data_IF_625168467432
#
_entry.id   IF_625168467432
#
_cell.length_a   1.000
_cell.length_b   1.000
_cell.length_c   1.000
_cell.angle_alpha   90.00
_cell.angle_beta   90.00
_cell.angle_gamma   90.00
#
_symmetry.space_group_name_H-M   'P 1'
#
loop_
_entity.id
_entity.type
_entity.pdbx_description
1 polymer ?
#
# COMPACT_ATOMS: atom_id res chain seq x y z
N UNK A 1 -9.43 -79.02 9.31
CA UNK A 1 -11.02 -77.31 9.44
C UNK A 1 -10.40 -76.10 9.96
N UNK A 2 -9.51 -76.51 10.70
CA UNK A 2 -9.00 -75.48 11.58
C UNK A 2 -8.26 -74.47 10.82
N UNK A 3 -6.98 -74.80 10.33
CA UNK A 3 -6.47 -74.27 9.07
C UNK A 3 -7.16 -73.03 8.45
N UNK A 4 -7.93 -72.88 7.79
CA UNK A 4 -8.60 -72.57 6.80
C UNK A 4 -9.21 -71.39 7.55
N UNK A 5 -9.44 -71.45 8.61
CA UNK A 5 -10.53 -70.48 9.51
C UNK A 5 -9.03 -69.15 9.87
N UNK A 6 -8.35 -69.92 10.35
CA UNK A 6 -7.14 -68.85 10.49
C UNK A 6 -6.13 -68.34 9.60
N UNK A 7 -6.19 -68.78 8.30
CA UNK A 7 -5.94 -67.59 6.91
C UNK A 7 -6.54 -66.26 7.16
N UNK A 8 -8.57 -67.10 6.84
CA UNK A 8 -9.41 -66.35 6.77
C UNK A 8 -9.07 -64.47 7.27
N UNK A 9 -8.89 -65.14 8.98
CA UNK A 9 -9.09 -64.12 10.12
C UNK A 9 -7.80 -63.50 9.91
N UNK A 10 -6.42 -63.69 9.53
CA UNK A 10 -5.68 -62.91 9.56
C UNK A 10 -5.62 -61.91 8.24
N UNK A 11 -6.45 -62.48 6.59
CA UNK A 11 -6.99 -61.48 5.53
C UNK A 11 -7.51 -60.52 5.97
N UNK A 12 -8.53 -60.72 6.67
CA UNK A 12 -9.50 -59.73 7.46
C UNK A 12 -8.75 -58.53 8.47
N UNK A 13 -7.99 -58.78 9.10
CA UNK A 13 -7.27 -57.79 9.76
C UNK A 13 -6.35 -57.07 8.94
N UNK A 14 -5.72 -57.83 7.91
CA UNK A 14 -4.78 -56.84 6.84
C UNK A 14 -5.82 -55.83 6.22
N UNK A 15 -6.87 -56.42 5.67
CA UNK A 15 -7.95 -55.61 5.21
C UNK A 15 -8.56 -54.49 5.70
N UNK A 16 -8.68 -54.69 7.12
CA UNK A 16 -9.09 -53.51 8.16
C UNK A 16 -7.93 -52.39 8.39
N UNK A 17 -6.65 -53.17 8.41
CA UNK A 17 -6.13 -52.12 9.12
C UNK A 17 -6.07 -51.13 7.95
N UNK A 18 -5.27 -51.93 6.27
CA UNK A 18 -5.65 -51.02 5.01
C UNK A 18 -6.57 -49.72 4.64
N UNK A 19 -7.83 -50.16 4.98
CA UNK A 19 -9.20 -49.64 5.20
C UNK A 19 -8.65 -48.72 6.18
N UNK A 20 -8.41 -48.73 7.81
CA UNK A 20 -8.05 -47.63 8.75
C UNK A 20 -6.97 -46.72 8.39
N UNK A 21 -5.70 -47.38 7.58
CA UNK A 21 -4.70 -46.21 7.28
C UNK A 21 -5.75 -45.64 5.94
N UNK A 22 -5.84 -45.47 5.24
CA UNK A 22 -6.24 -45.20 4.11
C UNK A 22 -7.37 -44.32 4.68
N UNK A 23 -8.61 -44.60 5.64
CA UNK A 23 -9.55 -43.51 6.48
C UNK A 23 -8.32 -42.26 6.85
N UNK A 24 -7.35 -42.65 7.68
CA UNK A 24 -6.52 -41.90 8.79
C UNK A 24 -6.00 -40.79 7.57
N UNK A 25 -5.32 -41.54 6.69
CA UNK A 25 -4.86 -40.37 5.26
C UNK A 25 -5.50 -39.58 4.82
N UNK A 26 -7.29 -39.87 4.47
CA UNK A 26 -8.32 -39.40 4.21
C UNK A 26 -8.83 -37.69 4.47
N UNK A 27 -8.63 -38.19 6.58
CA UNK A 27 -8.85 -37.53 7.65
C UNK A 27 -7.25 -36.07 7.96
N UNK A 28 -6.45 -36.85 7.78
CA UNK A 28 -4.93 -35.76 7.30
C UNK A 28 -5.16 -34.73 6.35
N UNK A 29 -5.27 -35.48 4.98
CA UNK A 29 -5.86 -34.14 3.60
C UNK A 29 -7.14 -33.24 4.02
N UNK A 30 -8.16 -33.69 4.89
CA UNK A 30 -9.02 -33.00 4.98
C UNK A 30 -8.68 -32.20 6.14
N UNK A 31 -7.88 -32.67 7.31
CA UNK A 31 -7.49 -31.48 8.00
C UNK A 31 -6.57 -30.06 7.88
N UNK A 32 -5.68 -30.92 6.56
CA UNK A 32 -4.63 -29.93 6.40
C UNK A 32 -5.33 -29.06 4.90
N UNK A 33 -6.69 -29.53 4.25
CA UNK A 33 -7.39 -28.53 3.38
C UNK A 33 -8.23 -27.39 4.28
N UNK A 34 -8.73 -27.80 5.49
CA UNK A 34 -8.99 -27.12 6.36
C UNK A 34 -8.44 -25.96 6.88
N UNK A 35 -7.31 -26.00 7.56
CA UNK A 35 -6.25 -25.14 7.93
C UNK A 35 -5.52 -24.41 7.00
N UNK A 36 -5.67 -24.77 5.40
CA UNK A 36 -5.49 -24.00 4.19
C UNK A 36 -6.46 -23.19 4.06
N UNK A 37 -7.71 -23.23 4.26
CA UNK A 37 -8.84 -22.45 3.77
C UNK A 37 -9.19 -21.71 5.10
N UNK A 38 -8.76 -21.98 6.35
CA UNK A 38 -8.58 -20.35 7.25
C UNK A 38 -8.06 -19.81 7.39
N UNK A 39 -6.75 -20.46 6.77
CA UNK A 39 -5.65 -19.37 6.45
C UNK A 39 -5.57 -18.08 4.93
N UNK A 40 -6.22 -18.78 4.06
CA UNK A 40 -7.23 -18.15 2.75
C UNK A 40 -8.16 -17.10 3.12
N UNK A 41 -8.93 -17.55 4.36
CA UNK A 41 -10.23 -16.79 4.64
C UNK A 41 -9.69 -15.80 5.10
N UNK A 42 -8.73 -16.22 6.13
CA UNK A 42 -8.07 -14.54 6.92
C UNK A 42 -7.08 -13.78 5.96
N UNK A 43 -6.49 -14.37 5.35
CA UNK A 43 -5.79 -13.75 4.16
C UNK A 43 -6.55 -12.87 3.63
N UNK A 44 -7.99 -13.38 2.98
CA UNK A 44 -8.91 -12.43 2.05
C UNK A 44 -9.46 -11.44 2.77
N UNK A 45 -9.75 -11.80 4.37
CA UNK A 45 -10.30 -10.55 4.87
C UNK A 45 -9.84 -9.45 5.52
N UNK A 46 -8.06 -9.79 5.06
CA UNK A 46 -7.01 -8.94 6.03
C UNK A 46 -6.74 -7.95 4.25
N UNK A 47 -7.04 -8.56 3.53
CA UNK A 47 -6.92 -7.72 1.86
C UNK A 47 -8.31 -7.17 1.39
N UNK A 48 -9.18 -7.55 1.65
CA UNK A 48 -10.49 -6.83 1.63
C UNK A 48 -10.89 -7.92 -0.04
N UNK A 49 -10.29 -8.89 -0.42
CA UNK A 49 -10.93 -10.06 -1.04
C UNK A 49 -12.10 -10.51 -1.14
N UNK A 50 -12.84 -10.14 0.18
CA UNK A 50 -14.16 -10.72 0.18
C UNK A 50 -15.14 -10.13 -1.02
N UNK A 51 -14.63 -8.62 -1.33
CA UNK A 51 -15.86 -8.10 -2.35
C UNK A 51 -15.67 -9.09 -3.84
N UNK A 52 -14.05 -9.45 -4.16
CA UNK A 52 -13.17 -10.34 -4.92
C UNK A 52 -14.43 -11.62 -5.03
N UNK A 53 -14.53 -12.20 -3.85
CA UNK A 53 -15.03 -13.23 -3.82
C UNK A 53 -16.45 -13.37 -4.27
N UNK A 54 -17.12 -12.45 -3.29
CA UNK A 54 -18.66 -12.02 -3.39
C UNK A 54 -19.00 -12.46 -5.13
N UNK A 55 -18.06 -11.29 -5.91
CA UNK A 55 -18.22 -11.36 -7.38
C UNK A 55 -18.01 -12.32 -8.16
N UNK A 56 -16.67 -13.49 -7.88
CA UNK A 56 -16.86 -14.53 -8.63
C UNK A 56 -18.02 -15.53 -8.38
N UNK A 57 -18.49 -15.33 -6.82
CA UNK A 57 -19.41 -16.41 -6.78
C UNK A 57 -21.26 -15.83 -7.48
N UNK A 58 -21.62 -14.42 -7.38
CA UNK A 58 -22.34 -14.10 -8.20
C UNK A 58 -22.37 -14.48 -9.49
N UNK A 59 -22.80 -14.49 -10.02
CA UNK A 59 -23.58 -16.01 -11.27
C UNK A 59 -22.99 -15.04 -12.61
N UNK A 60 -22.46 -13.72 -12.62
CA UNK A 60 -21.37 -13.07 -14.15
C UNK A 60 -20.11 -13.71 -14.00
N UNK A 61 -20.74 -14.77 -15.08
CA UNK A 61 -19.56 -15.33 -15.90
C UNK A 61 -18.26 -14.60 -16.79
N UNK A 62 -19.11 -13.66 -16.70
CA UNK A 62 -17.82 -11.95 -17.54
C UNK A 62 -17.09 -12.25 -16.70
N UNK A 63 -17.51 -11.70 -15.50
CA UNK A 63 -16.18 -11.30 -14.48
C UNK A 63 -15.10 -12.38 -14.17
N UNK A 64 -15.51 -13.44 -14.14
CA UNK A 64 -14.19 -13.93 -14.32
C UNK A 64 -13.46 -14.62 -15.42
N UNK A 65 -13.89 -14.81 -16.42
CA UNK A 65 -13.39 -14.19 -17.53
C UNK A 65 -12.48 -13.25 -18.25
N UNK A 66 -13.13 -11.86 -17.40
CA UNK A 66 -12.40 -11.05 -17.77
C UNK A 66 -10.97 -10.37 -16.66
N UNK A 67 -11.21 -11.10 -15.51
CA UNK A 67 -10.33 -11.52 -14.64
C UNK A 67 -9.00 -12.27 -15.07
N UNK A 68 -9.94 -13.18 -15.61
CA UNK A 68 -8.18 -14.26 -16.59
C UNK A 68 -7.84 -13.63 -17.87
N UNK A 69 -8.36 -13.07 -18.51
CA UNK A 69 -8.27 -12.49 -19.72
C UNK A 69 -7.68 -11.49 -18.98
N UNK A 70 -7.65 -10.16 -17.87
CA UNK A 70 -6.87 -9.45 -17.85
C UNK A 70 -5.62 -9.92 -17.19
N UNK A 71 -5.85 -10.60 -16.39
CA UNK A 71 -4.27 -11.93 -16.18
C UNK A 71 -2.84 -11.99 -17.20
N UNK A 72 -4.04 -12.65 -18.09
CA UNK A 72 -2.73 -13.05 -18.88
C UNK A 72 -2.49 -12.03 -20.06
N UNK A 73 -3.44 -11.28 -20.34
CA UNK A 73 -3.52 -10.42 -21.90
C UNK A 73 -2.70 -8.98 -20.68
N UNK A 74 -2.66 -8.54 -19.73
CA UNK A 74 -2.41 -6.88 -19.66
C UNK A 74 -0.65 -7.57 -19.61
N UNK A 75 -0.04 -6.75 -20.63
CA UNK A 75 1.60 -6.75 -20.61
C UNK A 75 2.03 -6.26 -19.01
N UNK A 76 2.81 -6.83 -18.45
CA UNK A 76 3.22 -5.97 -17.18
C UNK A 76 4.03 -4.68 -17.30
N UNK A 77 2.85 -3.93 -16.58
CA UNK A 77 2.38 -2.76 -16.64
C UNK A 77 4.11 -2.04 -16.04
N UNK A 78 5.00 -1.66 -16.44
CA UNK A 78 6.23 -0.86 -16.42
C UNK A 78 5.84 0.00 -15.80
N UNK A 79 5.93 -0.02 -14.27
CA UNK A 79 5.52 1.33 -13.75
C UNK A 79 6.85 1.88 -13.08
N UNK A 80 7.16 3.31 -13.39
CA UNK A 80 8.75 3.70 -13.44
C UNK A 80 9.36 3.45 -12.08
N UNK A 81 10.71 2.61 -12.20
CA UNK A 81 11.35 3.24 -10.49
C UNK A 81 11.95 4.04 -10.24
N UNK A 82 11.81 4.58 -9.10
CA UNK A 82 12.20 5.41 -8.74
C UNK A 82 13.31 5.35 -7.20
N UNK A 83 14.05 4.87 -7.06
CA UNK A 83 15.04 4.77 -5.70
C UNK A 83 15.58 6.19 -4.79
N UNK A 84 15.18 6.00 -3.45
CA UNK A 84 15.32 7.39 -2.70
C UNK A 84 16.37 6.45 -1.84
N UNK A 85 17.73 7.16 -1.90
CA UNK A 85 18.42 6.86 -0.72
C UNK A 85 18.93 7.66 0.10
N UNK A 86 18.64 7.52 1.18
CA UNK A 86 19.10 7.83 2.66
C UNK A 86 20.28 7.30 3.15
N UNK A 87 21.13 8.60 3.48
CA UNK A 87 22.52 8.11 4.49
C UNK A 87 21.68 7.61 5.74
N UNK A 88 22.54 6.54 6.09
CA UNK A 88 22.33 5.86 7.31
C UNK A 88 21.75 6.67 8.49
N UNK A 89 22.56 7.68 9.12
CA UNK A 89 22.33 8.23 10.09
C UNK A 89 21.10 9.28 9.92
N UNK A 90 21.00 10.07 8.50
CA UNK A 90 19.43 10.52 8.43
C UNK A 90 18.33 9.59 8.31
N UNK A 91 18.14 8.35 8.18
CA UNK A 91 17.52 7.67 7.85
C UNK A 91 17.03 6.88 9.61
N UNK A 92 18.03 7.17 10.36
CA UNK A 92 17.94 6.65 11.75
C UNK A 92 17.05 7.77 12.48
N UNK A 93 17.43 9.07 12.24
CA UNK A 93 16.65 10.14 12.54
C UNK A 93 15.53 10.46 11.75
N UNK A 94 15.11 9.46 11.22
CA UNK A 94 13.81 9.99 10.58
C UNK A 94 13.21 8.81 11.08
N UNK A 95 13.35 7.89 11.32
CA UNK A 95 12.86 7.06 12.20
C UNK A 95 12.50 7.11 13.61
N UNK A 96 13.83 8.01 14.07
CA UNK A 96 13.59 7.74 15.89
C UNK A 96 12.33 9.53 15.88
N UNK A 97 12.13 10.20 14.68
CA UNK A 97 11.05 11.25 14.72
C UNK A 97 9.64 10.19 14.40
N UNK A 98 9.80 9.40 13.76
CA UNK A 98 8.70 8.50 13.52
C UNK A 98 7.98 7.78 14.82
N UNK A 99 9.04 7.45 15.21
CA UNK A 99 8.72 6.70 16.66
C UNK A 99 7.99 7.80 17.70
N UNK A 100 8.83 8.82 17.57
CA UNK A 100 8.12 9.88 18.96
C UNK A 100 6.62 10.30 18.45
N UNK A 101 6.97 10.49 17.02
CA UNK A 101 4.82 10.56 16.51
C UNK A 101 4.03 9.47 16.80
N UNK A 102 4.68 8.48 16.62
CA UNK A 102 3.65 7.21 17.15
C UNK A 102 2.78 7.29 18.58
N UNK A 103 3.98 7.46 19.37
CA UNK A 103 4.07 7.63 20.79
C UNK A 103 2.80 8.62 21.27
N UNK A 104 3.01 9.47 20.19
CA UNK A 104 2.25 10.54 20.99
C UNK A 104 1.45 11.37 19.65
N UNK A 105 1.04 10.05 18.94
CA UNK A 105 -0.09 9.96 18.28
C UNK A 105 0.13 11.68 16.89
N UNK A 106 0.96 12.20 17.37
CA UNK A 106 1.09 13.75 16.62
C UNK A 106 2.12 13.38 16.07
N UNK A 107 2.22 14.14 14.48
CA UNK A 107 4.15 14.77 14.03
C UNK A 107 4.09 16.06 14.59
N UNK A 108 5.14 16.31 15.71
CA UNK A 108 5.47 17.59 15.69
C UNK A 108 6.75 18.68 14.72
N UNK A 109 6.22 19.65 14.44
CA UNK A 109 7.38 20.32 13.23
C UNK A 109 8.61 20.72 14.09
N UNK A 110 8.76 20.51 15.45
CA UNK A 110 9.64 20.85 15.52
C UNK A 110 11.08 19.49 15.50
N UNK A 111 10.50 18.37 16.16
CA UNK A 111 11.12 17.11 15.52
C UNK A 111 11.09 16.64 14.31
N UNK A 112 10.18 16.87 13.35
CA UNK A 112 10.11 16.33 11.80
C UNK A 112 11.02 17.53 10.26
N UNK A 113 12.30 17.34 10.89
CA UNK A 113 13.24 18.48 10.43
C UNK A 113 13.74 18.05 9.12
N UNK A 114 13.82 18.88 7.92
CA UNK A 114 14.72 18.03 6.45
C UNK A 114 15.45 17.51 6.78
N UNK A 115 15.56 16.31 6.34
CA UNK A 115 17.04 16.00 6.03
C UNK A 115 17.59 15.96 4.65
N UNK A 116 18.50 15.38 4.40
CA UNK A 116 19.14 15.24 2.81
C UNK A 116 19.06 13.63 2.18
N UNK A 117 18.82 13.51 0.79
CA UNK A 117 18.55 12.41 0.09
C UNK A 117 18.65 12.76 -1.21
N UNK A 118 19.06 11.16 -1.75
CA UNK A 118 18.51 11.01 -3.23
C UNK A 118 18.09 10.72 -4.11
N UNK A 119 17.53 11.13 -4.89
CA UNK A 119 16.29 10.50 -5.79
C UNK A 119 16.95 9.89 -6.99
N UNK A 120 17.16 8.91 -7.16
CA UNK A 120 17.92 8.30 -8.87
C UNK A 120 16.47 7.75 -9.30
N UNK A 121 16.11 8.26 -10.78
CA UNK A 121 15.47 7.87 -11.85
C UNK A 121 16.07 7.75 -12.87
N UNK A 122 15.74 6.67 -13.88
CA UNK A 122 16.61 6.35 -14.89
C UNK A 122 18.51 6.43 -14.64
N UNK A 123 18.90 7.69 -15.33
CA UNK A 123 20.48 7.92 -15.35
C UNK A 123 20.02 9.50 -14.83
N UNK A 124 19.31 9.69 -14.16
CA UNK A 124 19.18 11.17 -13.37
C UNK A 124 19.53 10.66 -11.98
N UNK A 125 20.01 11.43 -11.11
CA UNK A 125 20.33 11.92 -9.36
C UNK A 125 20.19 13.01 -9.42
N UNK A 126 18.94 12.76 -8.09
CA UNK A 126 18.33 14.27 -8.01
C UNK A 126 18.35 14.62 -6.36
N UNK A 127 19.24 15.49 -5.89
CA UNK A 127 19.60 15.49 -4.44
C UNK A 127 18.03 16.56 -4.02
N UNK A 128 17.17 15.90 -2.99
CA UNK A 128 16.00 16.11 -2.79
C UNK A 128 16.57 16.51 -0.85
N UNK A 129 15.44 17.41 -0.07
CA UNK A 129 15.16 17.40 0.99
C UNK A 129 13.97 16.44 1.22
N UNK A 130 13.79 16.07 2.68
CA UNK A 130 13.10 15.26 2.70
C UNK A 130 12.85 15.03 4.51
N UNK A 131 11.56 15.06 4.29
CA UNK A 131 10.57 14.84 5.76
C UNK A 131 9.34 13.70 5.99
N UNK A 132 8.82 13.43 7.28
CA UNK A 132 7.80 12.82 7.04
C UNK A 132 6.38 13.68 6.86
N UNK A 133 5.27 13.17 6.15
CA UNK A 133 4.30 14.21 5.58
C UNK A 133 3.30 13.86 6.46
N UNK A 134 2.56 14.38 6.50
CA UNK A 134 1.01 14.96 7.23
C UNK A 134 1.19 15.06 8.86
N UNK A 135 0.19 15.40 9.60
CA UNK A 135 -0.57 15.49 11.01
C UNK A 135 -0.47 13.95 11.66
N UNK A 136 -1.11 13.39 10.31
CA UNK A 136 -1.92 12.18 10.53
C UNK A 136 -0.92 11.07 10.54
N UNK A 137 -0.96 10.34 12.32
CA UNK A 137 0.26 9.44 12.10
C UNK A 137 -0.11 8.54 11.78
N UNK A 138 -1.27 7.56 11.91
CA UNK A 138 -2.01 6.59 10.49
C UNK A 138 -1.41 6.11 9.24
N UNK A 139 -0.33 7.68 8.66
CA UNK A 139 -0.07 7.44 7.69
C UNK A 139 1.46 7.20 7.83
N UNK A 140 2.16 6.76 8.69
CA UNK A 140 3.58 6.22 9.40
C UNK A 140 3.22 4.82 9.77
N UNK A 141 2.09 4.14 10.35
CA UNK A 141 1.90 2.59 10.47
C UNK A 141 2.76 1.74 9.66
N UNK A 142 2.99 0.60 10.44
CA UNK A 142 3.76 -0.71 9.38
C UNK A 142 4.78 0.45 8.84
N UNK A 143 5.07 -0.43 7.40
CA UNK A 143 5.98 -0.32 6.66
C UNK A 143 6.41 0.80 5.69
N UNK A 144 5.42 1.43 5.24
CA UNK A 144 5.36 2.45 4.22
C UNK A 144 4.61 3.86 5.11
N UNK A 145 5.99 4.77 4.61
CA UNK A 145 6.22 6.09 5.18
C UNK A 145 5.74 6.92 3.97
N UNK A 146 4.74 7.99 4.66
CA UNK A 146 5.05 9.00 3.72
C UNK A 146 5.57 9.97 3.87
N UNK A 147 6.01 10.57 2.85
CA UNK A 147 7.40 11.75 2.28
C UNK A 147 6.90 13.10 2.15
N UNK A 148 7.22 14.58 2.48
CA UNK A 148 7.22 15.27 1.83
C UNK A 148 8.83 15.34 0.99
N UNK A 149 8.59 15.37 -0.43
CA UNK A 149 10.48 15.79 -0.71
C UNK A 149 10.06 17.01 -1.94
N UNK A 150 10.93 18.09 -1.64
CA UNK A 150 11.99 19.15 -2.06
C UNK A 150 13.08 18.75 -2.78
N UNK A 151 12.85 19.08 -4.06
CA UNK A 151 14.30 19.51 -5.13
C UNK A 151 14.80 20.56 -4.95
N UNK A 152 15.88 21.14 -5.21
CA UNK A 152 16.86 22.02 -5.24
C UNK A 152 16.54 22.95 -6.57
N UNK A 153 17.12 22.25 -7.38
CA UNK A 153 17.56 22.51 -9.13
C UNK A 153 16.74 22.00 -9.91
N UNK A 154 16.60 20.80 -9.79
CA UNK A 154 15.73 19.68 -10.46
C UNK A 154 14.94 19.20 -10.60
N UNK A 155 14.25 18.66 -10.91
CA UNK A 155 12.74 18.58 -10.99
C UNK A 155 12.75 16.43 -10.89
N UNK A 156 11.62 15.84 -10.57
CA UNK A 156 11.49 14.41 -10.96
C UNK A 156 9.76 14.44 -11.08
N UNK A 157 9.98 13.95 -13.12
CA UNK A 157 9.07 14.11 -13.80
C UNK A 157 8.13 15.47 -13.61
N UNK A 158 8.93 16.37 -14.00
CA UNK A 158 8.16 18.08 -13.78
C UNK A 158 8.21 18.43 -12.56
N UNK A 159 7.94 17.75 -11.17
CA UNK A 159 7.70 18.08 -9.91
C UNK A 159 8.55 18.61 -9.03
N UNK A 160 8.39 19.55 -8.27
CA UNK A 160 9.66 20.11 -7.70
C UNK A 160 9.51 20.42 -6.18
N UNK A 161 8.02 20.04 -5.50
CA UNK A 161 7.80 19.95 -4.47
C UNK A 161 6.69 19.34 -4.48
N UNK A 162 6.84 17.86 -3.80
CA UNK A 162 5.44 16.83 -3.90
C UNK A 162 5.64 15.74 -2.59
N UNK A 163 4.88 15.01 -2.54
CA UNK A 163 4.77 13.91 -1.37
C UNK A 163 4.76 12.65 -2.35
N UNK A 164 5.58 11.45 -1.75
CA UNK A 164 5.39 10.17 -1.61
C UNK A 164 4.90 9.69 -0.72
N UNK A 165 3.42 8.65 -1.05
CA UNK A 165 2.59 8.75 -0.35
C UNK A 165 2.90 6.60 -1.25
N UNK A 166 2.41 6.17 -0.06
CA UNK A 166 1.78 4.71 -0.58
C UNK A 166 0.62 4.55 -1.12
N UNK A 167 0.02 3.84 -2.22
CA UNK A 167 -0.84 3.80 -3.16
C UNK A 167 -1.98 3.70 -2.12
N UNK A 168 -2.18 2.57 -0.97
CA UNK A 168 -3.44 2.30 -0.24
C UNK A 168 -3.81 3.32 0.64
N UNK A 169 -2.79 4.19 1.10
CA UNK A 169 -3.49 5.78 1.94
C UNK A 169 -4.42 6.64 0.85
N UNK A 170 -4.34 6.75 -0.39
CA UNK A 170 -5.09 7.12 -1.32
C UNK A 170 -6.04 6.15 -2.02
N UNK A 171 -6.44 5.32 -1.33
CA UNK A 171 -7.41 4.61 -2.24
C UNK A 171 -7.46 4.24 -3.51
N UNK A 172 -5.70 3.68 -3.56
CA UNK A 172 -5.21 3.51 -5.15
C UNK A 172 -5.46 4.25 -6.21
N UNK A 173 -6.63 3.95 -6.93
CA UNK A 173 -7.19 4.74 -8.39
C UNK A 173 -8.12 5.72 -8.05
N UNK A 174 -8.70 6.35 -6.52
CA UNK A 174 -9.96 7.15 -6.42
C UNK A 174 -9.39 8.18 -6.68
N UNK A 175 -7.97 8.66 -6.07
CA UNK A 175 -7.52 9.86 -5.53
C UNK A 175 -7.43 10.08 -7.31
N UNK A 176 -6.28 9.66 -8.24
CA UNK A 176 -5.77 9.44 -9.62
C UNK A 176 -7.52 9.51 -10.54
N UNK A 177 -8.29 9.27 -9.92
CA UNK A 177 -9.77 9.29 -11.06
C UNK A 177 -10.18 10.80 -10.72
N UNK A 178 -10.27 11.44 -9.34
CA UNK A 178 -10.59 12.58 -9.11
C UNK A 178 -10.02 13.67 -9.72
N UNK A 179 -8.75 13.27 -9.92
CA UNK A 179 -7.48 14.49 -10.69
C UNK A 179 -7.74 14.39 -12.10
N UNK A 180 -8.27 13.47 -12.58
CA UNK A 180 -8.60 13.27 -13.92
C UNK A 180 -9.47 13.98 -14.26
N UNK A 181 -10.98 13.73 -13.27
CA UNK A 181 -12.00 14.66 -13.87
C UNK A 181 -11.97 16.03 -13.73
N UNK A 182 -11.39 16.70 -12.68
CA UNK A 182 -10.67 18.00 -12.23
C UNK A 182 -9.82 18.96 -13.26
N UNK A 183 -9.34 17.66 -14.09
CA UNK A 183 -8.53 18.40 -15.04
C UNK A 183 -9.71 18.32 -16.64
N UNK A 184 -10.66 17.32 -16.62
CA UNK A 184 -11.10 17.57 -17.65
C UNK A 184 -12.28 18.90 -17.57
N UNK A 185 -12.89 19.25 -16.16
CA UNK A 185 -14.05 20.04 -16.03
C UNK A 185 -13.19 21.66 -15.93
N UNK A 186 -11.56 21.34 -16.10
CA UNK A 186 -11.17 22.72 -16.59
C UNK A 186 -10.92 23.52 -15.31
N UNK A 187 -11.12 22.30 -14.13
CA UNK A 187 -10.35 22.97 -12.54
C UNK A 187 -9.06 23.42 -12.56
N UNK A 188 -8.59 23.42 -11.14
CA UNK A 188 -6.94 23.34 -10.64
C UNK A 188 -6.84 22.17 -10.18
N UNK A 189 -5.98 21.44 -10.61
CA UNK A 189 -5.86 20.17 -10.56
C UNK A 189 -4.28 19.65 -10.40
N UNK A 190 -4.12 18.94 -9.45
CA UNK A 190 -2.43 18.63 -9.29
C UNK A 190 -2.17 17.04 -9.84
N UNK A 191 -1.42 17.23 -10.33
CA UNK A 191 -0.43 15.97 -11.49
C UNK A 191 -0.39 14.57 -9.77
N UNK A 192 -0.55 13.57 -10.57
CA UNK A 192 -0.63 12.72 -9.49
C UNK A 192 -0.12 11.18 -10.33
N UNK A 193 0.91 10.63 -10.12
CA UNK A 193 1.51 9.43 -10.83
C UNK A 193 2.23 8.31 -9.68
N UNK A 194 1.85 7.27 -10.37
CA UNK A 194 2.32 5.97 -9.96
C UNK A 194 3.72 5.39 -9.74
N UNK A 195 4.52 5.03 -9.19
CA UNK A 195 5.54 4.45 -9.12
C UNK A 195 5.88 3.01 -8.45
N UNK A 196 6.97 3.06 -8.86
CA UNK A 196 7.55 1.55 -7.78
C UNK A 196 8.47 2.29 -6.79
N UNK A 197 8.30 2.63 -5.78
CA UNK A 197 9.30 2.97 -5.11
C UNK A 197 10.41 1.87 -4.13
N UNK A 198 11.85 2.15 -4.03
CA UNK A 198 12.78 1.87 -3.53
C UNK A 198 13.45 2.25 -2.87
N UNK A 199 13.64 2.26 -1.14
CA UNK A 199 14.04 3.28 -0.24
C UNK A 199 15.59 2.27 0.20
N UNK A 200 16.65 2.69 -0.01
CA UNK A 200 18.09 1.79 0.50
C UNK A 200 18.11 0.85 -0.10
N UNK A 201 17.63 0.45 -1.63
CA UNK A 201 17.47 -0.61 -1.99
C UNK A 201 16.97 -1.56 -2.00
N UNK A 202 15.47 -0.99 -0.74
CA UNK A 202 14.48 -2.12 -0.28
C UNK A 202 13.26 -1.61 -1.07
N UNK A 203 12.74 -2.53 -2.01
CA UNK A 203 11.21 -2.27 -2.72
C UNK A 203 10.42 -2.46 -1.36
N UNK A 204 9.30 -1.00 -1.63
CA UNK A 204 8.49 -0.26 -1.05
C UNK A 204 7.29 -0.70 -1.61
N UNK A 205 6.98 -1.06 -3.13
CA UNK A 205 5.60 -1.15 -3.59
C UNK A 205 5.22 -0.35 -4.30
N UNK A 206 3.96 0.10 -4.64
CA UNK A 206 3.64 0.82 -5.64
C UNK A 206 3.05 2.43 -4.55
N UNK A 207 3.86 3.68 -4.71
CA UNK A 207 3.94 4.80 -4.23
C UNK A 207 3.37 5.83 -5.32
N UNK A 208 2.71 6.74 -4.75
CA UNK A 208 2.46 7.75 -5.76
C UNK A 208 3.23 8.90 -5.40
N UNK A 209 3.39 9.59 -6.74
CA UNK A 209 3.71 11.45 -6.44
C UNK A 209 2.84 11.75 -6.10
N UNK A 210 2.62 13.01 -5.74
CA UNK A 210 1.10 13.78 -5.66
C UNK A 210 1.67 15.02 -5.25
N UNK A 211 1.63 15.53 -6.66
CA UNK A 211 1.92 17.35 -6.13
C UNK A 211 1.31 18.40 -5.37
N UNK A 212 2.14 19.03 -4.59
CA UNK A 212 2.02 20.10 -4.10
C UNK A 212 1.46 21.31 -4.59
N UNK A 213 0.78 22.06 -3.53
CA UNK A 213 0.42 23.72 -4.01
C UNK A 213 1.27 24.02 -3.81
N UNK A 214 2.16 24.83 -4.96
CA UNK A 214 3.13 25.60 -5.11
C UNK A 214 2.64 26.66 -6.15
N UNK A 215 3.54 27.94 -6.44
CA UNK A 215 2.76 29.26 -7.65
C UNK A 215 2.74 28.15 -8.67
N UNK A 216 4.09 27.79 -9.11
CA UNK A 216 4.15 26.70 -10.57
C UNK A 216 2.50 25.60 -10.65
N UNK A 217 1.81 25.01 -9.76
CA UNK A 217 0.48 24.73 -10.20
C UNK A 217 -0.10 25.88 -10.48
N UNK A 218 -0.67 27.27 -10.26
CA UNK A 218 -1.29 28.00 -11.01
C UNK A 218 -1.16 28.20 -12.33
N UNK A 219 0.42 28.45 -12.85
CA UNK A 219 1.14 28.66 -13.94
C UNK A 219 0.82 27.47 -14.94
N UNK A 220 1.19 26.23 -14.57
CA UNK A 220 0.58 24.96 -15.12
C UNK A 220 -1.15 25.05 -15.34
N UNK A 221 -1.54 25.49 -14.94
CA UNK A 221 -2.92 25.17 -15.15
C UNK A 221 -3.94 26.72 -15.99
N UNK A 222 -3.05 27.49 -16.19
CA UNK A 222 -3.47 28.54 -16.98
C UNK A 222 -3.61 29.56 -16.12
N UNK A 223 -3.85 29.88 -14.58
CA UNK A 223 -4.35 30.62 -13.59
C UNK A 223 -3.40 31.63 -13.58
N UNK A 224 -3.93 33.07 -13.03
CA UNK A 224 -3.11 33.87 -12.62
C UNK A 224 -2.80 33.24 -10.96
N UNK A 225 -1.26 33.86 -10.34
CA UNK A 225 -0.79 33.90 -9.39
C UNK A 225 -2.06 33.94 -7.97
N UNK A 226 -2.26 33.73 -6.97
CA UNK A 226 -3.06 33.88 -5.64
C UNK A 226 -2.84 33.25 -4.89
N UNK A 227 -4.00 33.62 -3.97
CA UNK A 227 -4.09 32.49 -2.59
C UNK A 227 -4.56 31.08 -2.74
N UNK A 228 -3.73 29.92 -2.06
CA UNK A 228 -4.01 28.53 -1.70
C UNK A 228 -5.74 28.60 -0.76
N UNK A 229 -6.35 28.55 -0.16
CA UNK A 229 -7.11 29.02 1.01
C UNK A 229 -7.75 27.25 1.33
N UNK A 230 -7.10 26.47 2.32
CA UNK A 230 -7.67 25.10 2.61
C UNK A 230 -8.68 25.16 3.71
N UNK A 231 -9.83 24.81 3.23
CA UNK A 231 -10.87 24.65 4.47
C UNK A 231 -10.72 23.48 5.22
N UNK A 232 -11.27 22.92 6.38
CA UNK A 232 -11.64 21.91 6.98
C UNK A 232 -11.03 20.68 7.63
N UNK A 233 -9.31 20.74 7.07
CA UNK A 233 -8.74 20.12 7.50
C UNK A 233 -8.57 19.70 9.36
N UNK A 234 -8.28 20.96 9.71
CA UNK A 234 -8.81 20.86 11.54
C UNK A 234 -9.82 20.23 12.31
N UNK A 235 -11.32 20.90 11.87
CA UNK A 235 -12.45 20.08 12.60
C UNK A 235 -12.17 18.74 12.47
N UNK A 236 -12.16 18.13 11.41
CA UNK A 236 -11.78 16.69 11.36
C UNK A 236 -10.64 16.23 12.52
N UNK A 237 -10.19 16.89 12.69
CA UNK A 237 -9.08 16.45 13.55
C UNK A 237 -9.57 16.46 15.17
N UNK A 238 -10.44 17.20 15.58
CA UNK A 238 -11.29 17.46 16.76
C UNK A 238 -12.54 16.35 16.94
N UNK A 239 -13.23 16.35 15.74
CA UNK A 239 -14.12 15.36 15.84
C UNK A 239 -13.95 14.29 15.52
N UNK A 240 -12.63 13.50 15.30
CA UNK A 240 -12.06 12.35 14.96
C UNK A 240 -11.59 11.12 16.28
N UNK A 241 -11.62 11.90 17.46
CA UNK A 241 -11.76 10.93 18.77
C UNK A 241 -10.54 10.74 19.22
N UNK A 242 -9.16 10.90 18.53
CA UNK A 242 -7.94 10.98 18.25
C UNK A 242 -6.88 11.86 19.04
N UNK A 243 -7.40 12.99 19.79
CA UNK A 243 -6.35 13.36 20.01
C UNK A 243 -6.88 15.22 20.90
N UNK A 244 -6.38 15.53 21.33
CA UNK A 244 -5.89 16.98 22.31
C UNK A 244 -5.52 17.89 20.58
N UNK A 245 -6.54 19.07 20.61
CA UNK A 245 -5.91 19.94 19.72
C UNK A 245 -4.50 20.38 19.85
N UNK A 246 -4.04 20.22 18.17
CA UNK A 246 -2.88 20.55 18.40
C UNK A 246 -2.01 22.01 18.67
N UNK A 247 -2.79 22.71 19.61
CA UNK A 247 -3.04 24.51 19.95
C UNK A 247 -2.77 24.37 21.55
N UNK A 248 -2.08 23.89 22.21
CA UNK A 248 -2.00 25.29 23.06
C UNK A 248 -1.92 26.58 23.41
N UNK A 249 -2.58 26.96 23.83
CA UNK A 249 -3.09 28.71 23.70
C UNK A 249 -1.65 29.15 24.02
#
# INVERSE_FOLDING_TARGET
>A
MLIKKKVSSFNLKLYLKKKSNLLFVIFIILLLNSILFTFLGVYAHKYRYTIIVKKIFSNDNNYIINIIKNFVTKPFVNVDKVYLDIDFLDFKKLNDNRNIALKNNIIYSEYNKNITAIIKHKNQSIPVKIKLKGGIVKNHLGANWSFKVKTKKSNLFGFNDFALMHAERRNYLLEWYARKMSKTEGLIYKDYKFINLYINGENKGIYVIDENYTESLSVKNNRREGLYVRFGSDINFYWGGSGNPPYDE
#
